data_IF_328387098029
#
_entry.id   IF_328387098029
#
_cell.length_a   1.000
_cell.length_b   1.000
_cell.length_c   1.000
_cell.angle_alpha   90.00
_cell.angle_beta   90.00
_cell.angle_gamma   90.00
#
_symmetry.space_group_name_H-M   'P 1'
#
loop_
_entity.id
_entity.type
_entity.pdbx_description
1 polymer ?
#
# COMPACT_ATOMS: atom_id res chain seq x y z
N UNK A 1 1.90 -15.08 -25.85
CA UNK A 1 2.10 -13.85 -26.44
C UNK A 1 3.19 -13.11 -25.78
N UNK A 2 3.92 -12.15 -26.01
CA UNK A 2 5.26 -11.58 -25.61
C UNK A 2 4.67 -10.78 -23.91
N UNK A 3 5.55 -10.99 -22.97
CA UNK A 3 5.22 -10.41 -22.00
C UNK A 3 5.06 -8.83 -22.02
N UNK A 4 4.44 -8.26 -20.97
CA UNK A 4 4.36 -7.03 -21.30
C UNK A 4 5.95 -6.71 -20.48
N UNK A 5 5.87 -5.15 -20.96
CA UNK A 5 7.07 -4.20 -20.70
C UNK A 5 6.71 -3.77 -19.32
N UNK A 6 6.83 -3.19 -18.51
CA UNK A 6 6.52 -2.53 -17.19
C UNK A 6 7.31 -1.28 -17.40
N UNK A 7 6.59 -0.54 -16.23
CA UNK A 7 7.52 0.93 -15.82
C UNK A 7 6.60 0.80 -14.46
N UNK A 8 7.48 0.63 -13.62
CA UNK A 8 7.43 0.90 -12.68
C UNK A 8 7.60 2.27 -11.80
N UNK A 9 6.63 3.21 -11.16
CA UNK A 9 7.11 5.03 -10.42
C UNK A 9 6.68 3.96 -9.18
N UNK A 10 8.21 4.61 -8.57
CA UNK A 10 7.88 4.92 -7.46
C UNK A 10 8.81 3.63 -6.31
N UNK A 11 9.95 3.30 -6.32
CA UNK A 11 10.55 2.04 -5.66
C UNK A 11 11.18 2.24 -4.25
N UNK A 12 10.18 2.66 -3.65
CA UNK A 12 10.16 2.47 -2.15
C UNK A 12 9.84 1.28 -1.57
N UNK A 13 9.37 0.93 0.28
CA UNK A 13 9.22 -0.04 0.44
C UNK A 13 8.82 -0.59 0.30
N UNK A 14 7.70 -0.89 -0.72
CA UNK A 14 6.77 -2.28 -1.41
C UNK A 14 7.31 -1.91 -2.93
N UNK A 15 7.49 -0.54 -3.80
CA UNK A 15 7.97 -0.85 -4.87
C UNK A 15 8.78 -1.72 -5.49
N UNK A 16 10.18 -1.52 -4.55
CA UNK A 16 10.97 -2.69 -4.72
C UNK A 16 11.08 -3.81 -4.82
N UNK A 17 10.51 -4.47 -3.35
CA UNK A 17 9.85 -6.03 -3.75
C UNK A 17 9.25 -6.50 -5.07
N UNK A 18 8.14 -5.48 -5.54
CA UNK A 18 7.63 -6.19 -7.14
C UNK A 18 8.33 -5.32 -7.93
N UNK A 19 9.27 -4.57 -7.84
CA UNK A 19 9.93 -4.57 -9.10
C UNK A 19 10.60 -6.05 -9.25
N UNK A 20 11.37 -6.28 -8.03
CA UNK A 20 12.29 -7.82 -8.24
C UNK A 20 11.50 -8.86 -8.31
N UNK A 21 10.01 -9.04 -7.97
CA UNK A 21 9.16 -9.96 -8.30
C UNK A 21 8.59 -10.14 -10.41
N UNK A 22 8.44 -8.70 -10.71
CA UNK A 22 8.02 -7.79 -12.18
C UNK A 22 9.27 -9.05 -13.15
N UNK A 23 11.10 -8.62 -12.62
CA UNK A 23 12.01 -8.92 -12.98
C UNK A 23 12.05 -10.55 -13.13
N UNK A 24 12.07 -10.91 -12.17
CA UNK A 24 11.73 -12.39 -11.83
C UNK A 24 11.15 -13.30 -12.70
N UNK A 25 9.97 -12.59 -12.66
CA UNK A 25 8.74 -13.19 -13.92
C UNK A 25 9.58 -12.95 -15.41
N UNK A 26 10.22 -12.58 -15.61
CA UNK A 26 11.25 -12.31 -16.97
C UNK A 26 10.20 -11.22 -17.69
N UNK A 27 9.58 -10.29 -17.18
CA UNK A 27 9.27 -8.68 -18.02
C UNK A 27 10.27 -7.98 -18.09
N UNK A 28 10.33 -7.20 -19.07
CA UNK A 28 10.67 -6.25 -19.59
C UNK A 28 10.80 -4.88 -18.57
N UNK A 29 11.56 -4.61 -17.80
CA UNK A 29 11.23 -3.73 -16.47
C UNK A 29 11.84 -2.21 -16.48
N UNK A 30 11.58 -1.41 -16.19
CA UNK A 30 12.11 0.50 -16.16
C UNK A 30 11.52 0.72 -14.95
N UNK A 31 12.46 1.03 -13.87
CA UNK A 31 12.30 1.23 -13.13
C UNK A 31 12.43 3.03 -12.53
N UNK A 32 11.98 4.30 -12.05
CA UNK A 32 12.23 5.15 -11.43
C UNK A 32 11.34 5.68 -10.08
N UNK A 33 12.29 6.38 -9.62
CA UNK A 33 12.11 7.06 -8.37
C UNK A 33 12.01 8.46 -7.92
N UNK A 34 11.53 9.29 -7.38
CA UNK A 34 12.05 10.53 -7.20
C UNK A 34 13.28 11.33 -7.21
N UNK A 35 13.78 9.73 -5.40
CA UNK A 35 15.40 10.00 -5.22
C UNK A 35 15.50 8.86 -5.78
N UNK A 36 16.63 9.23 -6.61
CA UNK A 36 17.74 8.09 -7.72
C UNK A 36 17.85 7.22 -6.45
N UNK A 37 18.78 7.29 -5.41
CA UNK A 37 19.41 6.47 -4.90
C UNK A 37 18.36 5.07 -4.00
N UNK A 38 17.17 5.00 -4.40
CA UNK A 38 15.86 4.49 -3.73
C UNK A 38 16.07 3.41 -5.04
N UNK A 39 16.40 3.77 -6.23
CA UNK A 39 16.10 3.34 -7.50
C UNK A 39 17.39 2.39 -7.73
N UNK A 40 18.49 3.21 -7.59
CA UNK A 40 19.79 2.25 -7.71
C UNK A 40 20.41 0.93 -7.66
N UNK A 41 19.39 0.52 -6.54
CA UNK A 41 19.76 -1.55 -5.96
C UNK A 41 18.90 -1.98 -6.76
N UNK A 42 17.95 -1.21 -7.86
CA UNK A 42 17.58 -2.42 -8.92
C UNK A 42 18.18 -2.45 -10.02
N UNK A 43 19.39 -1.93 -10.24
CA UNK A 43 20.25 -1.74 -11.77
C UNK A 43 20.60 -3.26 -12.03
N UNK A 44 20.49 -4.27 -11.06
CA UNK A 44 20.53 -5.26 -11.42
C UNK A 44 20.21 -6.44 -12.31
N UNK A 45 18.37 -5.80 -12.11
CA UNK A 45 17.15 -6.49 -12.62
C UNK A 45 16.37 -5.85 -13.35
N UNK A 46 16.56 -4.54 -13.27
CA UNK A 46 15.52 -3.51 -13.99
C UNK A 46 16.56 -2.64 -14.87
N UNK A 47 16.41 -1.79 -15.99
CA UNK A 47 16.39 -0.06 -16.60
C UNK A 47 16.04 0.92 -15.00
N UNK A 48 17.46 1.64 -14.58
CA UNK A 48 17.09 2.77 -13.61
C UNK A 48 17.02 3.94 -14.82
N UNK A 49 15.71 4.28 -14.77
CA UNK A 49 15.60 5.65 -16.06
C UNK A 49 16.10 6.95 -15.31
N UNK A 50 16.47 7.78 -16.17
CA UNK A 50 16.98 9.24 -15.25
C UNK A 50 15.38 10.39 -15.16
N UNK A 51 14.53 9.97 -15.69
CA UNK A 51 13.46 10.54 -15.88
C UNK A 51 12.01 9.64 -15.77
N UNK A 52 10.59 10.00 -15.51
CA UNK A 52 9.37 9.48 -15.60
C UNK A 52 9.29 9.42 -17.12
N UNK A 53 9.70 10.01 -18.10
CA UNK A 53 9.14 9.77 -19.37
C UNK A 53 10.06 9.12 -20.17
N UNK A 54 11.39 8.50 -19.59
CA UNK A 54 12.25 7.70 -19.80
C UNK A 54 11.50 6.28 -19.60
N UNK A 55 11.31 6.43 -18.33
CA UNK A 55 10.71 5.42 -18.03
C UNK A 55 9.48 4.63 -18.44
N UNK A 56 9.03 5.48 -18.86
CA UNK A 56 7.17 4.86 -19.83
C UNK A 56 7.01 4.76 -20.74
N UNK A 57 8.04 5.29 -21.66
CA UNK A 57 8.07 5.38 -22.87
C UNK A 57 7.96 3.79 -23.81
N UNK A 58 7.02 3.65 -24.28
CA UNK A 58 6.82 2.10 -24.97
C UNK A 58 6.26 1.37 -24.16
N UNK A 59 6.05 1.92 -22.35
CA UNK A 59 5.24 0.61 -21.66
C UNK A 59 3.80 0.52 -21.99
N UNK A 60 3.67 -1.15 -21.96
CA UNK A 60 2.71 -1.30 -22.18
C UNK A 60 1.78 -1.38 -20.83
N UNK A 61 2.23 -1.48 -19.59
CA UNK A 61 1.82 -1.50 -18.13
C UNK A 61 2.96 0.02 -17.51
N UNK A 62 2.08 0.75 -16.78
CA UNK A 62 3.08 1.86 -16.40
C UNK A 62 1.97 1.60 -14.95
N UNK A 63 2.95 1.28 -13.72
CA UNK A 63 2.64 0.70 -12.47
C UNK A 63 3.20 2.02 -11.40
N UNK A 64 1.74 2.56 -10.75
CA UNK A 64 2.55 3.76 -10.26
C UNK A 64 1.92 3.11 -8.50
N UNK A 65 3.73 2.86 -7.65
CA UNK A 65 3.22 2.59 -6.02
C UNK A 65 4.08 3.86 -5.54
N UNK A 66 3.58 5.03 -5.08
CA UNK A 66 4.05 6.33 -4.29
C UNK A 66 3.43 6.85 -3.01
N UNK A 67 3.67 7.87 -2.66
CA UNK A 67 2.83 7.73 -1.47
C UNK A 67 1.61 8.54 -0.89
N UNK A 68 1.29 9.36 -2.14
CA UNK A 68 -0.16 9.85 -1.86
C UNK A 68 -0.64 10.33 -3.30
N UNK A 69 -1.77 10.99 -3.26
CA UNK A 69 -3.04 11.28 -4.67
C UNK A 69 -1.83 12.33 -5.51
N UNK A 70 -1.14 13.26 -4.73
CA UNK A 70 -0.61 14.44 -5.57
C UNK A 70 0.93 13.71 -6.06
N UNK A 71 1.66 13.17 -5.36
CA UNK A 71 2.49 12.65 -5.95
C UNK A 71 2.51 11.73 -7.26
N UNK A 72 1.17 10.84 -7.02
CA UNK A 72 0.87 10.09 -8.10
C UNK A 72 0.19 11.16 -9.60
N UNK A 73 -0.86 11.51 -8.98
CA UNK A 73 -1.11 12.26 -10.11
C UNK A 73 0.54 13.45 -10.60
N UNK A 74 1.48 14.21 -10.18
CA UNK A 74 2.85 15.05 -10.28
C UNK A 74 3.26 14.07 -11.54
N UNK A 75 3.39 12.72 -10.60
CA UNK A 75 4.69 11.77 -11.74
C UNK A 75 3.67 11.33 -13.06
N UNK A 76 2.26 11.24 -12.92
CA UNK A 76 1.39 10.72 -14.07
C UNK A 76 1.65 11.98 -15.43
N UNK A 77 1.47 13.23 -14.77
CA UNK A 77 1.73 14.86 -15.60
C UNK A 77 3.36 14.31 -16.28
N UNK A 78 3.72 14.07 -15.82
CA UNK A 78 5.50 14.16 -16.06
C UNK A 78 5.98 12.99 -17.41
N UNK A 79 5.04 12.32 -17.44
CA UNK A 79 4.68 10.98 -18.31
C UNK A 79 3.94 11.55 -19.16
N UNK A 80 3.30 12.72 -19.28
CA UNK A 80 2.26 13.03 -20.61
C UNK A 80 2.95 13.08 -21.74
N UNK A 81 2.48 12.46 -22.89
CA UNK A 81 3.38 12.58 -23.99
C UNK A 81 4.56 11.81 -24.33
N UNK A 82 4.53 10.92 -23.40
CA UNK A 82 5.28 9.64 -23.64
C UNK A 82 4.35 8.57 -23.45
N UNK A 83 3.46 8.25 -23.25
CA UNK A 83 2.32 7.38 -23.18
C UNK A 83 1.73 7.07 -23.78
N UNK A 84 1.60 5.64 -24.40
CA UNK A 84 0.65 5.08 -26.00
C UNK A 84 -0.91 5.21 -25.44
N UNK A 85 -1.53 5.02 -26.62
CA UNK A 85 -3.00 4.88 -25.75
C UNK A 85 -3.60 3.97 -25.85
N UNK A 86 -2.60 2.78 -25.91
CA UNK A 86 -3.14 1.19 -25.22
C UNK A 86 -2.11 1.20 -24.14
N UNK A 87 -2.00 2.06 -23.08
CA UNK A 87 -1.18 2.00 -22.16
C UNK A 87 -2.00 1.54 -21.11
N UNK A 88 -1.79 0.45 -20.34
CA UNK A 88 -2.17 0.70 -18.75
C UNK A 88 -1.95 1.00 -17.59
N UNK A 89 -2.59 1.91 -16.91
CA UNK A 89 -2.18 2.59 -15.60
C UNK A 89 -2.80 1.76 -14.62
N UNK A 90 -1.96 0.70 -13.89
CA UNK A 90 -2.19 0.32 -12.88
C UNK A 90 -1.65 1.01 -11.36
N UNK A 91 -2.83 1.81 -11.15
CA UNK A 91 -2.41 2.85 -9.78
C UNK A 91 -2.59 1.90 -8.55
N UNK A 92 -1.35 1.46 -7.80
CA UNK A 92 -1.40 0.93 -6.84
C UNK A 92 -1.38 1.37 -5.30
N UNK A 93 -1.13 2.75 -5.44
CA UNK A 93 -1.15 3.51 -4.16
C UNK A 93 -2.49 3.75 -3.65
N UNK A 94 -2.47 3.99 -2.39
CA UNK A 94 -3.48 4.25 -1.36
C UNK A 94 -3.47 6.18 -1.57
N UNK A 95 -4.86 6.46 -2.15
CA UNK A 95 -5.19 7.62 -2.36
C UNK A 95 -6.69 7.69 -1.96
N UNK A 96 -7.40 7.03 -1.62
CA UNK A 96 -8.76 7.08 -0.44
C UNK A 96 -9.89 7.35 -2.30
N UNK A 97 -10.84 7.40 -1.68
CA UNK A 97 -12.47 7.78 -2.87
C UNK A 97 -11.74 8.98 -3.53
N UNK A 98 -11.81 10.06 -3.06
CA UNK A 98 -11.82 11.14 -3.87
C UNK A 98 -10.54 11.26 -4.83
N UNK A 99 -9.40 10.71 -4.26
CA UNK A 99 -8.14 10.50 -5.31
C UNK A 99 -8.39 9.69 -5.80
N UNK A 100 -8.73 8.57 -5.71
CA UNK A 100 -9.64 7.13 -7.02
C UNK A 100 -9.84 8.62 -8.00
N UNK A 101 -10.92 8.56 -7.41
CA UNK A 101 -11.82 9.99 -9.08
C UNK A 101 -10.86 10.81 -9.66
N UNK A 102 -10.18 11.26 -8.64
CA UNK A 102 -9.28 12.15 -9.48
C UNK A 102 -8.34 11.70 -10.43
N UNK A 103 -7.44 10.72 -10.15
CA UNK A 103 -6.87 9.63 -10.87
C UNK A 103 -7.53 9.04 -12.04
N UNK A 104 -8.65 8.95 -12.21
CA UNK A 104 -9.31 8.38 -13.02
C UNK A 104 -9.70 9.44 -14.25
N UNK A 105 -10.40 10.34 -13.63
CA UNK A 105 -10.36 11.90 -14.74
C UNK A 105 -8.88 12.14 -15.11
N UNK A 106 -7.87 12.23 -14.38
CA UNK A 106 -6.54 12.83 -14.96
C UNK A 106 -6.17 11.28 -16.00
N UNK A 107 -6.05 10.13 -15.88
CA UNK A 107 -5.97 9.28 -17.02
C UNK A 107 -6.45 8.91 -18.36
N UNK A 108 -8.41 9.48 -18.11
CA UNK A 108 -8.80 10.13 -19.70
C UNK A 108 -8.40 11.12 -19.65
N UNK A 109 -8.12 12.08 -19.74
CA UNK A 109 -7.09 13.10 -20.00
C UNK A 109 -5.46 13.12 -20.88
N UNK A 110 -5.22 12.17 -20.29
CA UNK A 110 -3.80 11.62 -20.21
C UNK A 110 -4.61 10.09 -21.54
N UNK A 111 -5.77 10.23 -21.85
CA UNK A 111 -5.80 8.79 -22.92
C UNK A 111 -5.41 7.18 -22.83
N UNK A 112 -5.17 7.12 -21.38
CA UNK A 112 -4.56 6.08 -21.09
C UNK A 112 -5.71 4.79 -20.11
N UNK A 113 -5.46 3.83 -20.02
CA UNK A 113 -6.64 3.01 -19.69
C UNK A 113 -6.57 2.56 -18.36
N UNK A 114 -7.01 3.21 -17.26
CA UNK A 114 -7.15 2.99 -15.63
C UNK A 114 -7.10 1.64 -15.18
N UNK A 115 -6.79 1.17 -14.42
CA UNK A 115 -6.97 0.33 -13.26
C UNK A 115 -6.96 0.57 -11.56
N UNK A 116 -7.68 0.84 -10.95
CA UNK A 116 -7.49 1.08 -9.46
C UNK A 116 -6.65 0.31 -8.70
N UNK A 117 -5.72 -0.72 -8.31
CA UNK A 117 -5.40 -1.73 -8.10
C UNK A 117 -4.78 -1.86 -6.25
N UNK A 118 -5.44 -0.89 -5.57
CA UNK A 118 -4.50 -1.34 -4.48
C UNK A 118 -3.67 -2.21 -3.70
N UNK A 119 -3.07 -2.24 -2.80
CA UNK A 119 -2.54 -4.05 -2.42
C UNK A 119 -2.83 -3.97 -0.59
N UNK A 120 -3.37 -5.35 -0.09
CA UNK A 120 -2.95 -5.53 1.53
C UNK A 120 -1.80 -6.23 1.10
N UNK A 121 -1.06 -6.21 2.95
CA UNK A 121 0.51 -6.44 2.64
C UNK A 121 1.35 -5.23 2.85
N UNK A 122 2.50 -5.67 3.54
CA UNK A 122 3.51 -4.70 3.50
C UNK A 122 5.05 -5.42 3.09
N UNK A 123 5.96 -4.64 3.46
CA UNK A 123 7.25 -5.01 3.02
C UNK A 123 7.64 -6.65 2.43
N UNK A 124 7.39 -7.39 3.69
CA UNK A 124 7.47 -8.60 3.47
C UNK A 124 6.90 -9.26 2.50
N UNK A 125 5.57 -9.15 2.24
CA UNK A 125 4.74 -10.13 1.47
C UNK A 125 4.75 -9.20 0.03
N UNK A 126 5.30 -7.99 -0.21
CA UNK A 126 5.96 -7.84 -1.07
C UNK A 126 7.07 -7.76 -1.47
N UNK A 127 7.95 -8.88 -0.96
CA UNK A 127 9.36 -8.77 -1.26
C UNK A 127 8.82 -10.64 -1.54
N UNK A 128 7.83 -11.43 -1.06
CA UNK A 128 7.70 -12.71 -1.56
C UNK A 128 6.79 -12.95 -2.81
N UNK A 129 5.97 -11.69 -3.21
CA UNK A 129 4.99 -11.83 -4.37
C UNK A 129 3.74 -12.24 -3.65
N UNK A 130 3.25 -11.94 -2.55
CA UNK A 130 2.17 -12.53 -1.67
C UNK A 130 1.38 -11.30 -1.27
N UNK A 131 1.16 -10.55 -2.27
CA UNK A 131 0.30 -9.23 -2.20
C UNK A 131 -0.85 -9.90 -2.16
N UNK A 132 -2.20 -9.42 -1.79
CA UNK A 132 -3.56 -9.25 -1.75
C UNK A 132 -4.07 -8.12 -3.11
N UNK A 133 -4.03 -8.11 -4.34
CA UNK A 133 -4.47 -6.62 -4.99
C UNK A 133 -5.76 -6.45 -5.29
N UNK A 134 -6.21 -5.62 -4.90
CA UNK A 134 -7.93 -5.76 -5.21
C UNK A 134 -8.00 -4.23 -6.34
N UNK A 135 -8.40 -5.30 -7.65
CA UNK A 135 -8.19 -4.76 -8.66
C UNK A 135 -9.40 -4.17 -9.32
N UNK A 136 -9.85 -3.44 -9.84
CA UNK A 136 -10.97 -2.14 -10.48
C UNK A 136 -10.65 -1.97 -11.37
N UNK A 137 -11.37 -1.93 -12.40
CA UNK A 137 -11.58 -1.23 -13.66
C UNK A 137 -12.29 -2.16 -15.12
N UNK A 138 -11.83 -1.71 -16.62
CA UNK A 138 -12.10 -2.59 -17.50
C UNK A 138 -12.03 -3.68 -17.62
N UNK A 139 -12.44 -4.64 -17.90
CA UNK A 139 -12.68 -6.28 -17.99
C UNK A 139 -11.27 -6.19 -18.89
N UNK A 140 -11.62 -5.84 -20.03
CA UNK A 140 -10.73 -6.34 -21.49
C UNK A 140 -9.50 -5.72 -20.94
N UNK A 141 -8.99 -4.89 -20.23
CA UNK A 141 -7.50 -4.98 -20.05
C UNK A 141 -6.90 -6.09 -18.79
N UNK A 142 -7.97 -6.89 -18.67
CA UNK A 142 -6.88 -7.92 -17.61
C UNK A 142 -6.28 -9.03 -18.36
N UNK A 143 -5.91 -9.60 -19.30
CA UNK A 143 -4.56 -10.18 -20.33
C UNK A 143 -3.61 -9.30 -20.25
N UNK A 144 -3.91 -7.80 -20.04
CA UNK A 144 -2.20 -7.21 -20.34
C UNK A 144 -1.90 -7.27 -18.86
N UNK A 145 -2.63 -7.38 -17.61
CA UNK A 145 -2.00 -6.99 -16.28
C UNK A 145 -1.62 -7.96 -15.13
N UNK A 146 -2.44 -9.12 -16.10
CA UNK A 146 -2.27 -10.38 -15.31
C UNK A 146 -1.45 -10.69 -14.88
N UNK A 147 -0.16 -10.75 -15.97
CA UNK A 147 1.13 -10.99 -15.77
C UNK A 147 1.74 -10.47 -14.57
N UNK A 148 1.40 -9.28 -14.39
CA UNK A 148 2.18 -8.60 -13.70
C UNK A 148 1.41 -8.69 -12.33
N UNK A 149 0.16 -8.58 -12.20
CA UNK A 149 -0.59 -8.77 -10.82
C UNK A 149 0.06 -10.02 -10.45
N UNK A 150 0.01 -11.16 -10.89
CA UNK A 150 0.72 -12.59 -10.62
C UNK A 150 2.11 -12.46 -9.80
N UNK A 151 2.62 -11.49 -10.65
CA UNK A 151 3.95 -11.66 -10.08
C UNK A 151 4.56 -11.46 -8.79
N UNK A 152 3.50 -10.06 -8.54
CA UNK A 152 3.65 -9.56 -7.70
C UNK A 152 2.60 -9.94 -6.12
N UNK A 153 1.62 -10.70 -6.14
CA UNK A 153 0.79 -11.09 -5.60
C UNK A 153 0.10 -12.57 -6.07
N UNK A 154 -0.35 -12.86 -4.93
CA UNK A 154 -0.47 -14.22 -4.50
C UNK A 154 -2.38 -14.31 -4.94
N UNK A 155 -2.99 -13.26 -4.68
CA UNK A 155 -4.33 -13.07 -4.77
C UNK A 155 -4.79 -12.13 -5.55
N UNK A 156 -5.55 -11.89 -6.57
CA UNK A 156 -6.32 -10.70 -7.45
C UNK A 156 -7.81 -10.96 -6.70
N UNK A 157 -8.20 -9.85 -5.92
CA UNK A 157 -10.02 -9.78 -5.98
C UNK A 157 -10.07 -8.58 -6.67
N UNK A 158 -10.92 -8.81 -7.91
CA UNK A 158 -11.79 -8.41 -9.07
C UNK A 158 -12.91 -7.33 -8.38
N UNK A 159 -13.02 -6.17 -8.02
CA UNK A 159 -13.68 -5.71 -7.08
C UNK A 159 -15.22 -4.91 -8.20
N UNK A 160 -14.98 -5.10 -9.33
CA UNK A 160 -15.73 -3.82 -9.93
C UNK A 160 -15.44 -2.72 -11.20
N UNK A 161 -16.11 -1.47 -11.30
CA UNK A 161 -15.41 -0.32 -11.60
C UNK A 161 -14.50 -0.37 -11.43
N UNK A 162 -13.69 0.79 -11.96
CA UNK A 162 -12.68 1.90 -11.05
C UNK A 162 -13.31 2.43 -9.95
N UNK A 163 -12.27 2.56 -9.09
CA UNK A 163 -12.60 3.11 -7.80
C UNK A 163 -13.10 1.89 -6.72
N UNK A 164 -13.32 1.08 -6.95
CA UNK A 164 -14.24 0.03 -6.52
C UNK A 164 -13.00 -0.37 -5.26
N UNK A 165 -11.81 -0.86 -5.85
CA UNK A 165 -10.89 -1.33 -4.54
C UNK A 165 -9.99 -0.21 -3.95
N UNK A 166 -10.22 0.91 -4.11
CA UNK A 166 -9.40 2.05 -3.13
C UNK A 166 -10.74 2.05 -2.34
N UNK A 167 -12.44 1.51 -2.52
CA UNK A 167 -13.16 1.70 -1.75
C UNK A 167 -12.61 0.48 -0.57
N UNK A 168 -12.76 -0.35 -1.06
CA UNK A 168 -12.53 -2.09 -0.53
C UNK A 168 -11.07 -1.99 0.75
N UNK A 169 -9.67 -1.10 0.17
CA UNK A 169 -8.89 -1.12 0.85
C UNK A 169 -9.15 -0.17 2.05
N UNK A 170 -9.67 0.90 1.75
CA UNK A 170 -10.02 1.96 3.28
C UNK A 170 -10.92 1.17 3.87
N UNK A 171 -11.92 -0.11 4.02
CA UNK A 171 -12.51 -0.88 4.81
C UNK A 171 -11.41 -2.03 5.12
N UNK A 172 -10.73 -2.57 4.69
CA UNK A 172 -9.56 -3.42 4.59
C UNK A 172 -8.44 -2.70 5.69
N UNK A 173 -7.91 -1.24 5.30
CA UNK A 173 -6.95 -0.91 6.31
C UNK A 173 -8.05 -0.95 7.57
N UNK A 174 -8.84 0.00 7.57
CA UNK A 174 -9.56 0.50 8.90
C UNK A 174 -9.53 -1.09 9.96
N UNK A 175 -9.64 -2.17 9.36
CA UNK A 175 -9.73 -3.44 10.14
C UNK A 175 -8.09 -3.87 10.62
N UNK A 176 -7.48 -3.14 9.50
CA UNK A 176 -5.84 -3.93 9.88
C UNK A 176 -5.79 -2.39 11.13
N UNK A 177 -5.63 -1.06 11.34
CA UNK A 177 -5.77 -0.16 12.34
C UNK A 177 -6.31 -0.62 13.86
N UNK A 178 -7.55 -1.28 13.81
CA UNK A 178 -8.13 -1.53 14.50
C UNK A 178 -7.94 -2.54 15.41
N UNK A 179 -7.07 -3.62 14.80
CA UNK A 179 -6.27 -4.66 15.11
C UNK A 179 -5.14 -4.12 15.98
N UNK A 180 -4.42 -3.05 15.19
CA UNK A 180 -2.99 -3.05 16.03
C UNK A 180 -3.21 -2.33 17.17
N UNK A 181 -4.22 -0.81 17.20
CA UNK A 181 -4.46 -0.40 18.16
C UNK A 181 -5.30 -1.29 19.65
N UNK A 182 -6.08 -2.18 18.63
CA UNK A 182 -6.39 -3.21 20.40
C UNK A 182 -5.68 -4.14 20.58
N UNK A 183 -4.36 -4.60 20.01
CA UNK A 183 -3.04 -4.97 20.55
C UNK A 183 -3.00 -4.23 21.88
N UNK A 184 -1.84 -2.44 20.98
CA UNK A 184 -1.78 -1.90 21.77
C UNK A 184 -2.43 -1.62 23.01
N UNK A 185 -3.66 -1.04 23.05
CA UNK A 185 -4.57 -1.03 24.30
C UNK A 185 -4.44 -2.10 25.03
N UNK A 186 -4.79 -3.36 24.63
CA UNK A 186 -4.81 -4.84 25.32
C UNK A 186 -3.10 -5.07 26.25
N UNK A 187 -1.89 -5.32 25.96
CA UNK A 187 -0.85 -4.78 26.72
C UNK A 187 -0.58 -3.72 27.54
N UNK A 188 -0.96 -2.58 26.98
CA UNK A 188 -0.68 -1.42 28.02
C UNK A 188 -1.72 -2.16 28.99
N UNK A 189 -2.94 -2.16 28.87
CA UNK A 189 -4.13 -2.37 30.00
C UNK A 189 -3.38 -3.77 31.50
N UNK A 190 -2.49 -4.62 30.25
CA UNK A 190 -2.38 -6.06 31.25
C UNK A 190 -1.37 -5.38 31.88
N UNK A 191 -0.30 -4.53 31.67
CA UNK A 191 1.00 -3.93 32.48
C UNK A 191 0.56 -3.06 33.23
N UNK A 192 -0.69 -1.99 32.96
CA UNK A 192 -0.86 -1.02 34.20
C UNK A 192 -2.00 -1.75 35.22
N UNK A 193 -2.69 -2.84 35.01
CA UNK A 193 -3.13 -4.07 36.02
C UNK A 193 -2.32 -4.51 36.75
N UNK A 194 -0.64 -4.52 36.38
CA UNK A 194 0.31 -5.15 37.43
C UNK A 194 0.23 -6.77 36.88
N UNK A 195 0.29 -6.95 35.26
CA UNK A 195 0.84 -8.33 35.24
C UNK A 195 1.51 -7.89 34.08
N UNK A 196 1.81 -9.57 33.41
CA UNK A 196 3.38 -9.80 32.74
C UNK A 196 2.39 -9.02 30.97
N UNK A 197 2.41 -8.56 30.29
CA UNK A 197 2.28 -7.92 29.13
C UNK A 197 1.65 -9.04 28.27
N UNK A 198 3.31 -9.91 28.37
CA UNK A 198 3.16 -11.06 27.61
C UNK A 198 1.86 -12.24 27.70
N UNK A 199 1.41 -12.46 28.95
CA UNK A 199 0.28 -13.04 29.04
C UNK A 199 -1.17 -12.81 28.83
N UNK A 200 -1.22 -11.08 27.82
CA UNK A 200 -2.03 -11.36 26.93
C UNK A 200 -1.75 -12.16 25.59
N UNK A 201 -1.15 -12.37 24.68
CA UNK A 201 -0.24 -13.17 23.85
C UNK A 201 -0.65 -14.28 23.78
N UNK A 202 -0.14 -15.10 25.59
CA UNK A 202 -0.15 -16.42 25.13
C UNK A 202 -1.96 -16.64 25.63
N UNK A 203 -2.60 -15.77 26.24
CA UNK A 203 -4.16 -16.72 26.81
C UNK A 203 -5.13 -16.28 25.58
N UNK A 204 -4.45 -15.44 24.32
CA UNK A 204 -5.85 -15.72 23.10
C UNK A 204 -4.90 -16.42 22.41
N UNK A 205 -3.42 -17.44 22.57
CA UNK A 205 -2.68 -17.74 21.12
C UNK A 205 -3.23 -19.34 21.40
N UNK A 206 -3.33 -19.38 19.62
CA UNK A 206 -4.53 -20.38 19.19
C UNK A 206 -6.00 -20.64 19.32
N UNK A 207 -6.34 -19.37 19.84
CA UNK A 207 -7.79 -19.44 20.28
C UNK A 207 -8.34 -18.75 18.99
N UNK A 208 -9.72 -18.82 19.39
CA UNK A 208 -10.39 -18.29 17.64
C UNK A 208 -10.23 -16.79 17.72
N UNK A 209 -9.54 -15.86 18.75
CA UNK A 209 -9.17 -14.43 18.60
C UNK A 209 -7.87 -14.25 18.27
N UNK A 210 -7.11 -15.43 17.73
CA UNK A 210 -6.12 -15.24 17.52
C UNK A 210 -5.57 -15.51 16.16
N UNK A 211 -4.57 -14.31 15.36
CA UNK A 211 -4.44 -14.31 13.96
C UNK A 211 -2.76 -14.34 14.50
N UNK A 212 -2.10 -14.63 13.02
CA UNK A 212 -0.87 -14.58 13.27
C UNK A 212 -0.43 -12.89 13.39
N UNK A 213 -1.13 -12.31 12.49
CA UNK A 213 -1.13 -10.56 12.97
C UNK A 213 -1.01 -9.97 14.21
N UNK A 214 -1.75 -10.59 14.96
CA UNK A 214 -1.67 -10.12 16.18
C UNK A 214 -0.68 -10.76 17.44
N UNK A 215 0.33 -11.83 16.85
CA UNK A 215 1.35 -12.51 17.42
C UNK A 215 2.44 -11.79 17.03
N UNK A 216 2.33 -11.31 15.39
CA UNK A 216 3.65 -10.57 15.12
C UNK A 216 3.63 -8.92 15.58
N UNK A 217 2.77 -8.24 15.53
CA UNK A 217 2.24 -7.09 16.02
C UNK A 217 2.69 -6.79 18.07
N UNK A 218 2.11 -7.93 18.43
CA UNK A 218 2.16 -7.67 19.91
C UNK A 218 3.91 -8.27 20.32
N UNK A 219 4.04 -8.93 19.51
CA UNK A 219 5.77 -9.38 20.02
C UNK A 219 6.69 -8.10 19.94
N UNK A 220 6.44 -7.68 18.43
CA UNK A 220 6.58 -6.29 17.79
C UNK A 220 6.75 -5.11 18.95
N UNK A 221 5.94 -4.62 19.29
CA UNK A 221 5.62 -3.98 20.50
C UNK A 221 6.09 -4.33 21.96
N UNK A 222 6.53 -5.57 22.56
CA UNK A 222 7.13 -6.18 23.47
C UNK A 222 8.46 -6.07 23.75
N UNK A 223 8.86 -6.49 22.41
CA UNK A 223 10.33 -6.21 21.78
C UNK A 223 10.72 -5.06 21.62
N UNK A 224 10.50 -3.99 21.87
CA UNK A 224 10.58 -2.50 21.18
C UNK A 224 10.87 -2.67 19.74
N UNK A 225 10.37 -3.51 18.71
CA UNK A 225 11.21 -3.34 17.44
C UNK A 225 9.91 -2.95 16.31
N UNK A 226 10.51 -1.93 16.16
CA UNK A 226 9.27 -1.10 15.45
C UNK A 226 10.08 -0.74 14.36
N UNK A 227 10.98 -1.92 13.49
CA UNK A 227 11.45 -1.74 11.79
C UNK A 227 10.09 -0.99 10.86
N UNK A 228 10.10 -0.43 10.38
CA UNK A 228 8.78 0.11 9.58
C UNK A 228 8.65 -0.90 8.06
N UNK A 229 7.27 -1.81 8.75
CA UNK A 229 6.98 -2.55 7.64
C UNK A 229 5.89 -1.73 6.88
N UNK A 230 5.21 -0.97 7.83
CA UNK A 230 3.93 0.18 7.39
C UNK A 230 4.56 1.55 8.40
N UNK A 231 5.02 2.40 7.94
CA UNK A 231 5.29 3.72 8.57
C UNK A 231 4.14 4.31 9.26
N UNK A 232 4.22 4.72 10.59
CA UNK A 232 2.83 5.18 11.17
C UNK A 232 2.53 6.36 10.89
N UNK A 233 3.20 7.38 10.30
CA UNK A 233 2.58 8.40 9.40
C UNK A 233 2.17 8.27 8.09
N UNK A 234 2.53 7.11 7.47
CA UNK A 234 1.24 6.44 6.04
C UNK A 234 0.43 6.06 6.90
N UNK A 235 0.07 5.77 8.08
CA UNK A 235 -0.99 5.07 8.62
C UNK A 235 -1.62 5.79 8.98
N UNK A 236 -1.11 7.12 9.72
CA UNK A 236 -1.87 8.07 10.13
C UNK A 236 -2.63 8.89 8.98
N UNK A 237 -1.85 9.27 7.50
CA UNK A 237 -2.68 9.44 6.43
C UNK A 237 -3.74 8.35 5.84
N UNK A 238 -3.51 7.16 5.60
CA UNK A 238 -4.88 5.87 5.79
C UNK A 238 -5.94 6.34 6.11
N UNK A 239 -5.39 6.58 7.62
CA UNK A 239 -6.59 7.04 8.93
C UNK A 239 -7.54 7.90 8.74
N UNK A 240 -6.68 9.12 8.08
CA UNK A 240 -7.34 10.56 7.77
C UNK A 240 -8.61 9.84 7.05
N UNK A 241 -7.70 9.24 5.50
CA UNK A 241 -8.86 8.25 4.12
C UNK A 241 -9.86 7.79 4.29
N UNK A 242 -9.73 7.24 5.28
CA UNK A 242 -11.28 6.30 6.13
C UNK A 242 -11.94 7.24 6.68
N UNK A 243 -11.87 8.10 7.60
CA UNK A 243 -12.28 8.85 8.29
C UNK A 243 -13.41 9.53 7.09
N UNK A 244 -12.39 10.54 5.81
CA UNK A 244 -13.13 11.02 4.93
C UNK A 244 -13.80 10.42 4.53
N UNK A 245 -13.51 9.50 4.25
CA UNK A 245 -14.68 8.52 3.20
C UNK A 245 -15.94 8.10 3.80
N UNK A 246 -15.52 7.72 5.25
CA UNK A 246 -16.77 7.61 6.36
C UNK A 246 -17.78 8.56 6.26
N UNK A 247 -17.20 9.64 6.51
CA UNK A 247 -18.12 11.18 6.66
C UNK A 247 -18.94 11.77 5.18
N UNK A 248 -17.82 10.92 3.91
CA UNK A 248 -18.72 11.41 2.64
C UNK A 248 -20.16 9.98 2.79
N UNK A 249 -20.05 9.11 3.17
CA UNK A 249 -20.87 8.19 3.52
C UNK A 249 -21.87 8.47 4.25
N UNK A 250 -21.96 9.68 5.38
CA UNK A 250 -22.42 9.55 6.25
C UNK A 250 -22.59 8.53 7.42
N UNK A 251 -21.23 7.98 7.48
CA UNK A 251 -21.08 6.68 8.58
C UNK A 251 -19.92 7.45 9.54
N UNK A 252 -20.10 6.76 10.72
CA UNK A 252 -19.82 7.33 11.88
C UNK A 252 -19.07 6.19 12.07
N UNK A 253 -17.61 6.12 12.18
CA UNK A 253 -16.86 5.24 12.85
C UNK A 253 -15.79 5.69 13.85
N UNK A 254 -16.76 5.57 15.15
CA UNK A 254 -15.75 5.87 16.35
C UNK A 254 -14.76 5.24 17.03
N UNK A 255 -14.79 3.83 16.65
CA UNK A 255 -13.51 2.99 16.94
C UNK A 255 -12.17 3.64 16.02
N UNK A 256 -12.16 4.04 14.30
CA UNK A 256 -11.45 4.59 13.64
C UNK A 256 -11.09 5.76 14.38
N UNK A 257 -11.82 6.60 14.78
CA UNK A 257 -11.41 8.30 15.24
C UNK A 257 -10.23 7.83 16.26
N UNK A 258 -10.90 6.74 17.60
CA UNK A 258 -10.12 6.63 18.23
C UNK A 258 -8.72 6.53 18.26
N UNK A 259 -8.00 5.74 17.33
CA UNK A 259 -7.11 4.86 16.41
C UNK A 259 -6.39 5.75 15.53
N UNK A 260 -7.42 6.96 14.54
CA UNK A 260 -6.79 7.78 14.31
C UNK A 260 -6.01 9.12 15.71
N UNK A 261 -6.65 9.03 16.53
CA UNK A 261 -6.37 9.82 17.49
C UNK A 261 -4.83 9.71 18.48
N UNK A 262 -4.64 8.03 18.46
CA UNK A 262 -3.88 7.22 19.01
C UNK A 262 -2.52 7.80 18.10
N UNK A 263 -2.76 7.18 16.61
CA UNK A 263 -1.35 7.85 15.98
C UNK A 263 -0.94 8.44 15.42
N UNK A 264 -2.23 9.68 16.25
CA UNK A 264 -1.97 11.55 16.04
C UNK A 264 -0.55 11.68 16.93
N UNK A 265 -1.28 11.07 18.15
CA UNK A 265 -0.11 11.25 19.44
C UNK A 265 1.27 10.53 19.25
N UNK A 266 1.16 9.72 18.53
CA UNK A 266 2.48 8.96 18.55
C UNK A 266 3.17 9.50 17.39
N UNK A 267 3.12 9.84 16.21
CA UNK A 267 3.43 10.37 15.34
C UNK A 267 3.98 12.44 15.66
N UNK A 268 3.41 12.93 16.65
CA UNK A 268 3.91 14.07 17.81
C UNK A 268 4.47 14.04 18.62
N UNK A 269 4.76 12.56 19.31
CA UNK A 269 6.11 12.12 19.98
C UNK A 269 7.32 11.97 18.67
N UNK A 270 6.92 11.82 17.85
CA UNK A 270 8.43 11.53 16.99
C UNK A 270 8.53 10.32 16.56
N UNK A 271 7.53 9.47 16.94
CA UNK A 271 7.60 7.95 15.96
C UNK A 271 7.34 7.59 14.71
N UNK A 272 6.81 8.46 14.03
CA UNK A 272 6.15 8.85 12.53
C UNK A 272 6.77 7.96 11.55
N UNK A 273 8.04 7.63 11.46
CA UNK A 273 8.75 6.97 10.73
C UNK A 273 9.26 5.16 11.09
N UNK A 274 8.81 4.84 12.46
CA UNK A 274 8.80 3.72 12.78
C UNK A 274 7.50 3.03 12.54
N UNK A 275 7.44 1.48 12.77
CA UNK A 275 6.08 1.31 12.14
C UNK A 275 5.11 1.57 13.21
N UNK A 276 3.73 1.25 12.47
CA UNK A 276 2.44 1.60 13.15
C UNK A 276 2.75 1.03 14.28
N UNK A 277 2.72 0.32 14.81
CA UNK A 277 2.71 -0.75 16.57
C UNK A 277 3.60 0.56 17.24
N UNK A 278 4.33 1.28 16.90
CA UNK A 278 4.74 1.98 17.88
C UNK A 278 3.93 3.03 18.76
N UNK A 279 2.62 3.20 17.97
CA UNK A 279 1.59 3.52 18.82
C UNK A 279 1.14 3.01 20.29
N UNK A 280 1.75 1.75 20.34
CA UNK A 280 1.91 1.30 21.78
C UNK A 280 2.54 2.09 22.72
N UNK A 281 3.75 2.90 22.19
CA UNK A 281 4.58 4.01 22.72
C UNK A 281 3.74 4.82 23.57
N UNK A 282 2.65 5.00 23.34
CA UNK A 282 1.80 6.18 23.72
C UNK A 282 0.47 5.86 24.82
N UNK A 283 0.83 4.43 24.90
CA UNK A 283 -0.24 3.72 26.10
C UNK A 283 0.31 3.54 27.63
#
# INVERSE_FOLDING_TARGET
MSQPTVALLGTGTMGEGMARNIAAAGMPLRVWNRTASRAEPLADVATVAGSVAEAVRGADVVLTMVYDVDSVAATMEEARGELGADTVWLQQSTVGVEGSERLAALAEDLGVRYVDAPVLGTRKPAADGALVVLASGPADVRPRIDPVLDAIGSKTVWVGEAGAGSRLKLAANAWVFTVVEGIAESLALTRDLGLDPALFLEAVQGGALDAPYVQLKGRAMLDGGFDPAFALSGALKDADLILAAAAGAGLDLGVMTGVREHFQRAVDAGHGDQDMSATYLEH
#
